data_IF_708985918688
#
_entry.id   IF_708985918688
#
_cell.length_a   1.000
_cell.length_b   1.000
_cell.length_c   1.000
_cell.angle_alpha   90.00
_cell.angle_beta   90.00
_cell.angle_gamma   90.00
#
_symmetry.space_group_name_H-M   'P 1'
#
loop_
_entity.id
_entity.type
_entity.pdbx_description
1 polymer ?
#
# COMPACT_ATOMS: atom_id res chain seq x y z
N UNK A 1 30.86 1.79 18.59
CA UNK A 1 29.80 2.88 18.88
C UNK A 1 29.59 3.21 16.99
N UNK A 2 28.46 3.12 16.52
CA UNK A 2 28.26 3.82 15.13
C UNK A 2 27.94 5.40 15.33
N UNK A 3 28.83 6.11 14.61
CA UNK A 3 28.72 7.42 14.38
C UNK A 3 27.45 8.59 13.95
N UNK A 4 27.67 9.19 14.65
CA UNK A 4 25.86 9.89 14.30
C UNK A 4 25.26 10.53 13.01
N UNK A 5 26.59 10.70 11.68
CA UNK A 5 26.42 11.00 11.15
C UNK A 5 25.63 9.54 10.01
N UNK A 6 26.38 8.38 10.65
CA UNK A 6 26.00 7.03 10.09
C UNK A 6 24.64 6.99 10.32
N UNK A 7 24.05 6.98 11.78
CA UNK A 7 22.84 6.26 11.98
C UNK A 7 21.49 8.02 11.40
N UNK A 8 22.13 8.88 10.53
CA UNK A 8 21.01 9.79 10.33
C UNK A 8 20.97 9.34 8.70
N UNK A 9 21.88 8.96 8.00
CA UNK A 9 21.87 8.13 6.70
C UNK A 9 21.22 6.99 7.09
N UNK A 10 21.22 6.28 7.22
CA UNK A 10 20.20 4.98 7.81
C UNK A 10 18.93 5.53 8.29
N UNK A 11 18.53 6.53 8.69
CA UNK A 11 17.04 6.77 8.65
C UNK A 11 16.64 7.40 7.78
N UNK A 12 17.47 8.39 7.13
CA UNK A 12 17.03 8.97 5.92
C UNK A 12 16.58 7.85 5.08
N UNK A 13 17.30 7.08 4.51
CA UNK A 13 17.11 5.82 3.90
C UNK A 13 15.91 5.17 4.18
N UNK A 14 15.67 4.76 5.51
CA UNK A 14 14.71 3.83 5.75
C UNK A 14 12.72 4.96 5.82
N UNK A 15 12.98 6.12 5.98
CA UNK A 15 11.97 7.16 5.34
C UNK A 15 11.70 7.11 3.95
N UNK A 16 13.33 7.57 3.14
CA UNK A 16 13.06 7.30 1.90
C UNK A 16 12.42 5.86 0.75
N UNK A 17 12.45 5.05 1.60
CA UNK A 17 12.15 3.46 0.92
C UNK A 17 10.66 3.53 1.42
N UNK A 18 10.32 3.96 2.55
CA UNK A 18 8.97 3.75 2.71
C UNK A 18 8.35 5.14 2.56
N UNK A 19 8.67 6.05 1.76
CA UNK A 19 8.09 7.05 0.26
C UNK A 19 7.37 6.53 -0.64
N UNK A 20 8.85 6.12 -1.24
CA UNK A 20 9.05 5.07 -2.14
C UNK A 20 7.66 3.58 -2.55
N UNK A 21 7.50 3.12 -1.18
CA UNK A 21 6.52 2.32 -1.60
C UNK A 21 5.11 2.99 -1.06
N UNK A 22 5.26 3.64 -0.21
CA UNK A 22 3.98 4.52 -0.54
C UNK A 22 3.19 5.33 -2.25
N UNK A 23 4.55 5.94 -3.22
CA UNK A 23 4.12 6.13 -4.17
C UNK A 23 3.60 5.00 -5.23
N UNK A 24 4.41 3.79 -5.23
CA UNK A 24 3.73 2.16 -5.67
C UNK A 24 2.60 2.55 -5.46
N UNK A 25 2.00 2.12 -3.88
CA UNK A 25 0.81 2.29 -3.56
C UNK A 25 -0.34 2.89 -4.03
N UNK A 26 0.10 4.29 -3.98
CA UNK A 26 -0.82 5.07 -5.18
C UNK A 26 -0.86 4.99 -6.38
N UNK A 27 -0.11 4.36 -7.53
CA UNK A 27 0.21 4.27 -8.24
C UNK A 27 -1.10 3.13 -9.06
N UNK A 28 -0.67 2.16 -7.71
CA UNK A 28 -1.69 0.75 -7.76
C UNK A 28 -2.97 1.30 -7.19
N UNK A 29 -3.39 2.28 -6.72
CA UNK A 29 -4.55 2.26 -6.11
C UNK A 29 -5.54 3.14 -7.26
N UNK A 30 -4.68 3.82 -7.90
CA UNK A 30 -4.64 5.36 -9.61
C UNK A 30 -5.22 3.78 -10.45
N UNK A 31 -4.36 3.09 -10.85
CA UNK A 31 -4.88 1.76 -11.95
C UNK A 31 -5.86 0.98 -11.31
N UNK A 32 -5.90 0.96 -10.10
CA UNK A 32 -7.54 0.26 -9.68
C UNK A 32 -8.56 0.96 -10.32
N UNK A 33 -8.43 2.47 -9.68
CA UNK A 33 -9.70 3.36 -10.75
C UNK A 33 -9.83 3.54 -11.46
N UNK A 34 -8.82 3.75 -12.60
CA UNK A 34 -9.24 3.51 -13.95
C UNK A 34 -9.78 2.40 -14.72
N UNK A 35 -9.39 1.56 -14.50
CA UNK A 35 -10.15 -0.08 -14.98
C UNK A 35 -10.86 0.40 -14.80
N UNK A 36 -11.88 0.31 -13.40
CA UNK A 36 -13.46 0.55 -13.21
C UNK A 36 -13.94 1.84 -14.10
N UNK A 37 -13.33 2.37 -14.29
CA UNK A 37 -13.66 4.15 -14.96
C UNK A 37 -13.92 3.50 -16.47
N UNK A 38 -13.09 2.44 -17.12
CA UNK A 38 -12.93 1.69 -18.62
C UNK A 38 -13.71 0.72 -18.88
N UNK A 39 -14.94 0.95 -17.79
CA UNK A 39 -16.03 0.21 -17.85
C UNK A 39 -16.05 -1.04 -18.12
N UNK A 40 -16.44 -2.30 -16.80
CA UNK A 40 -16.47 -3.38 -15.58
C UNK A 40 -17.44 -3.70 -16.81
N UNK A 41 -18.54 -4.18 -17.54
CA UNK A 41 -19.55 -4.06 -18.17
C UNK A 41 -20.26 -4.98 -17.06
N UNK A 42 -21.39 -5.94 -17.57
CA UNK A 42 -22.30 -6.72 -16.78
C UNK A 42 -21.69 -7.91 -16.10
N UNK A 43 -22.40 -7.70 -14.81
CA UNK A 43 -21.61 -8.25 -13.60
C UNK A 43 -21.50 -10.21 -13.98
N UNK A 44 -20.40 -10.50 -13.84
CA UNK A 44 -20.76 -12.10 -14.12
C UNK A 44 -19.83 -12.31 -15.33
N UNK A 45 -19.68 -11.65 -16.73
CA UNK A 45 -19.08 -11.34 -18.01
C UNK A 45 -17.95 -11.35 -17.74
N UNK A 46 -17.03 -12.25 -19.08
CA UNK A 46 -15.67 -12.69 -18.75
C UNK A 46 -14.89 -10.92 -18.99
N UNK A 47 -15.60 -9.97 -19.63
CA UNK A 47 -15.01 -8.96 -19.38
C UNK A 47 -15.09 -8.10 -17.98
N UNK A 48 -16.14 -8.34 -17.38
CA UNK A 48 -16.07 -8.24 -15.69
C UNK A 48 -15.06 -8.60 -14.95
N UNK A 49 -15.22 -9.83 -14.86
CA UNK A 49 -14.15 -10.79 -14.63
C UNK A 49 -12.78 -10.43 -14.86
N UNK A 50 -12.18 -10.03 -15.81
CA UNK A 50 -11.01 -9.24 -16.52
C UNK A 50 -10.86 -8.02 -15.69
N UNK A 51 -11.76 -7.29 -15.71
CA UNK A 51 -11.27 -6.12 -14.63
C UNK A 51 -10.83 -5.85 -13.39
N UNK A 52 -12.40 -6.86 -12.63
CA UNK A 52 -12.45 -7.15 -11.32
C UNK A 52 -11.22 -7.79 -10.93
N UNK A 53 -10.26 -8.57 -11.82
CA UNK A 53 -8.96 -9.33 -11.05
C UNK A 53 -8.07 -8.36 -10.67
N UNK A 54 -7.80 -7.23 -12.33
CA UNK A 54 -7.11 -6.20 -11.83
C UNK A 54 -6.84 -5.27 -11.36
N UNK A 55 -8.25 -4.76 -10.91
CA UNK A 55 -8.50 -4.33 -9.48
C UNK A 55 -8.41 -4.70 -8.14
N UNK A 56 -8.89 -6.28 -8.19
CA UNK A 56 -8.08 -6.89 -6.83
C UNK A 56 -6.95 -7.27 -6.83
N UNK A 57 -5.76 -7.16 -7.56
CA UNK A 57 -4.59 -7.31 -7.81
C UNK A 57 -3.80 -6.17 -7.47
N UNK A 58 -4.48 -5.01 -8.06
CA UNK A 58 -3.32 -3.78 -7.77
C UNK A 58 -4.03 -3.05 -6.06
N UNK A 59 -4.70 -3.41 -5.80
CA UNK A 59 -5.52 -3.14 -4.30
C UNK A 59 -5.00 -3.89 -3.34
N UNK A 60 -4.29 -4.97 -4.06
CA UNK A 60 -3.60 -6.17 -3.00
C UNK A 60 -2.12 -5.44 -2.95
N UNK A 61 -2.08 -5.36 -4.49
CA UNK A 61 -0.33 -4.66 -4.31
C UNK A 61 -0.16 -3.37 -3.64
N UNK A 62 -0.65 -2.49 -3.62
CA UNK A 62 -1.38 -1.43 -2.65
C UNK A 62 -1.01 -1.51 -1.11
N UNK A 63 -2.09 -2.54 -0.75
CA UNK A 63 -1.37 -3.01 0.72
C UNK A 63 -0.57 -3.77 0.96
N UNK A 64 0.27 -4.60 0.23
CA UNK A 64 1.58 -4.76 0.45
C UNK A 64 3.05 -3.42 0.31
N UNK A 65 2.51 -2.36 -0.30
CA UNK A 65 3.46 -1.57 -0.39
C UNK A 65 3.28 -0.88 1.22
N UNK A 66 2.19 -0.64 1.42
CA UNK A 66 1.76 0.08 2.88
C UNK A 66 2.46 -0.83 3.88
N UNK A 67 2.57 -1.48 3.84
CA UNK A 67 3.08 -2.96 4.81
C UNK A 67 4.79 -2.96 4.51
N UNK A 68 5.13 -3.09 3.69
CA UNK A 68 6.60 -2.86 3.16
C UNK A 68 6.99 -1.48 3.77
N UNK A 69 5.90 -0.33 3.78
CA UNK A 69 6.75 0.60 4.67
C UNK A 69 6.76 0.84 5.72
N UNK A 70 5.61 0.06 6.58
CA UNK A 70 5.85 -0.13 7.63
C UNK A 70 7.43 -1.21 8.47
N UNK A 71 7.31 -1.97 7.60
CA UNK A 71 8.40 -3.05 8.07
C UNK A 71 9.99 -1.92 7.77
N UNK A 72 9.72 -1.17 6.87
CA UNK A 72 11.41 -0.54 6.60
C UNK A 72 11.27 0.77 7.93
N UNK A 73 10.17 0.79 8.25
CA UNK A 73 10.59 2.04 9.51
C UNK A 73 10.55 0.98 10.60
N UNK A 74 10.30 0.02 10.66
CA UNK A 74 10.59 -0.82 12.02
C UNK A 74 12.06 -1.70 12.71
N UNK A 75 12.29 -1.91 10.89
CA UNK A 75 13.60 -2.23 10.63
C UNK A 75 15.04 -1.48 11.47
N UNK A 76 16.22 -2.33 10.73
CA UNK A 76 17.54 -1.53 11.61
C UNK A 76 17.72 0.00 11.72
N UNK A 77 17.37 0.06 10.15
CA UNK A 77 17.98 1.43 9.73
C UNK A 77 16.48 2.19 9.85
N UNK A 78 15.53 2.21 10.41
CA UNK A 78 14.36 2.75 10.73
C UNK A 78 14.37 2.65 11.96
N UNK A 79 14.78 2.07 12.93
CA UNK A 79 15.30 2.23 14.74
C UNK A 79 16.39 3.79 14.38
N UNK A 80 16.78 4.35 13.45
CA UNK A 80 17.67 5.59 13.77
C UNK A 80 17.05 6.46 13.22
N UNK A 81 15.60 6.43 13.05
CA UNK A 81 14.33 7.33 12.55
C UNK A 81 14.42 7.73 14.11
N UNK A 82 14.48 9.79 14.09
CA UNK A 82 13.51 9.90 15.38
C UNK A 82 12.36 9.27 16.01
N UNK A 83 11.77 9.43 17.13
CA UNK A 83 10.75 8.40 17.19
C UNK A 83 9.86 9.06 17.22
N UNK A 84 9.74 10.16 17.49
CA UNK A 84 8.32 11.16 17.02
C UNK A 84 7.90 11.05 15.77
N UNK A 85 9.03 11.85 14.39
CA UNK A 85 8.84 11.22 13.71
C UNK A 85 7.87 9.86 12.68
N UNK A 86 9.54 8.88 13.30
CA UNK A 86 8.52 7.64 13.15
C UNK A 86 7.46 6.94 13.29
N UNK A 87 6.82 7.44 14.42
CA UNK A 87 5.34 7.53 14.86
C UNK A 87 4.63 7.84 14.19
N UNK A 88 4.53 9.33 13.50
CA UNK A 88 3.63 10.37 13.34
C UNK A 88 3.74 9.17 11.35
N UNK A 89 4.84 9.17 10.95
CA UNK A 89 4.44 8.29 9.83
C UNK A 89 3.88 6.97 9.83
N UNK A 90 4.55 5.98 11.03
CA UNK A 90 3.51 4.55 11.45
C UNK A 90 1.95 5.24 11.41
N UNK A 91 1.64 6.04 11.94
CA UNK A 91 0.43 6.55 12.36
C UNK A 91 -0.54 6.37 10.55
N UNK A 92 -0.06 7.30 9.86
CA UNK A 92 -0.46 7.74 8.82
C UNK A 92 -0.29 6.48 8.12
N UNK A 93 0.26 5.99 7.67
CA UNK A 93 0.46 4.29 7.21
C UNK A 93 -0.39 3.21 7.64
N UNK A 94 -0.86 3.35 8.77
CA UNK A 94 -1.50 2.17 9.08
C UNK A 94 -2.83 2.93 9.31
N UNK A 95 -3.20 3.98 8.95
CA UNK A 95 -4.48 4.82 8.67
C UNK A 95 -4.78 4.33 7.09
N UNK A 96 -3.92 4.54 6.45
CA UNK A 96 -3.56 4.14 4.76
C UNK A 96 -4.40 2.51 4.78
N UNK A 97 -3.48 1.23 5.33
CA UNK A 97 -4.13 0.05 5.47
C UNK A 97 -4.84 -0.59 5.74
N UNK A 98 -5.30 0.25 6.76
CA UNK A 98 -7.05 0.10 7.12
C UNK A 98 -7.72 0.16 6.11
N UNK A 99 -8.02 1.53 5.51
CA UNK A 99 -8.69 1.86 4.39
C UNK A 99 -8.14 1.16 2.97
N UNK A 100 -6.92 0.95 2.47
CA UNK A 100 -6.98 -0.13 1.18
C UNK A 100 -7.45 -1.49 2.04
N UNK A 101 -7.23 -2.19 3.25
CA UNK A 101 -7.88 -2.96 3.71
C UNK A 101 -9.76 -3.18 3.48
N UNK A 102 -9.89 -2.03 3.96
CA UNK A 102 -11.68 -2.03 3.77
C UNK A 102 -12.00 -2.20 2.63
N UNK A 103 -11.24 -1.30 1.29
CA UNK A 103 -11.77 -1.46 -0.07
C UNK A 103 -10.96 -2.50 -0.55
N UNK A 104 -10.29 -3.45 -0.51
CA UNK A 104 -9.64 -4.94 -0.98
C UNK A 104 -11.21 -5.51 -0.29
N UNK A 105 -11.71 -5.93 0.81
CA UNK A 105 -12.60 -6.25 1.33
C UNK A 105 -14.02 -6.05 0.45
N UNK A 106 -14.11 -4.97 -0.35
CA UNK A 106 -15.55 -4.91 -0.72
C UNK A 106 -15.07 -5.09 -1.94
N UNK A 107 -13.85 -5.32 -2.79
CA UNK A 107 -13.56 -5.69 -3.87
C UNK A 107 -14.00 -7.54 -3.62
N UNK A 108 -13.44 -7.80 -2.33
CA UNK A 108 -13.34 -9.62 -2.41
C UNK A 108 -15.35 -9.71 -2.54
N UNK A 109 -16.04 -9.26 -2.09
CA UNK A 109 -17.89 -9.07 -2.18
C UNK A 109 -18.38 -8.68 -3.38
N UNK A 110 -17.96 -8.20 -4.40
CA UNK A 110 -18.49 -8.09 -5.45
C UNK A 110 -18.04 -9.43 -6.68
N UNK A 111 -17.25 -9.97 -6.10
CA UNK A 111 -16.98 -11.22 -7.11
C UNK A 111 -18.22 -12.14 -7.47
N UNK A 112 -18.16 -12.55 -8.84
CA UNK A 112 -19.24 -13.60 -9.33
C UNK A 112 -19.02 -14.67 -8.50
N UNK A 113 -19.93 -15.31 -7.91
CA UNK A 113 -19.87 -16.86 -6.85
C UNK A 113 -20.03 -16.56 -5.60
N UNK A 114 -19.72 -15.83 -4.87
CA UNK A 114 -20.02 -15.49 -3.07
C UNK A 114 -21.86 -15.50 -3.11
N UNK A 115 -22.10 -16.92 -2.98
CA UNK A 115 -23.51 -16.88 -2.57
C UNK A 115 -22.87 -16.57 -0.96
#
# INVERSE_FOLDING_TARGET
MADKRSRSHAGMAAVKDCVENMREGVYQMRNSLKEMEDGMGRKGSQRFLFHYYNVQTWVSAALTDEWTCLESLSGRTGRSVNSRVRTQIRRRVEKVTRLTSIALALVNKVMPGRV
#
